data_IF_060196045081
#
_entry.id   IF_060196045081
#
_cell.length_a   1.000
_cell.length_b   1.000
_cell.length_c   1.000
_cell.angle_alpha   90.00
_cell.angle_beta   90.00
_cell.angle_gamma   90.00
#
_symmetry.space_group_name_H-M   'P 1'
#
loop_
_entity.id
_entity.type
_entity.pdbx_description
1 polymer ?
#
# COMPACT_ATOMS: atom_id res chain seq x y z
N UNK A 1 4.75 23.18 16.62
CA UNK A 1 4.82 22.97 15.50
C UNK A 1 3.75 22.19 14.66
N UNK A 2 3.33 22.02 13.32
CA UNK A 2 2.33 22.35 12.69
C UNK A 2 3.09 20.89 11.65
N UNK A 3 2.32 19.75 11.74
CA UNK A 3 2.60 18.36 11.14
C UNK A 3 1.21 17.82 10.22
N UNK A 4 1.74 17.64 9.02
CA UNK A 4 0.26 17.62 8.29
C UNK A 4 1.12 16.01 7.50
N UNK A 5 0.09 14.89 7.82
CA UNK A 5 -0.11 14.00 7.32
C UNK A 5 -0.96 13.83 6.07
N UNK A 6 -0.56 13.20 5.18
CA UNK A 6 -1.28 13.42 3.75
C UNK A 6 -1.58 11.89 3.44
N UNK A 7 -2.56 11.50 2.80
CA UNK A 7 -2.69 10.38 1.97
C UNK A 7 -3.86 10.30 0.72
N UNK A 8 -3.96 9.99 0.16
CA UNK A 8 -4.61 9.68 -1.08
C UNK A 8 -5.87 10.48 -1.27
N UNK A 9 -6.18 10.58 -0.13
CA UNK A 9 -7.68 11.63 -0.27
C UNK A 9 -7.36 12.84 -0.61
N UNK A 10 -5.69 13.52 -0.07
CA UNK A 10 -5.61 14.61 -0.36
C UNK A 10 -5.45 14.78 -1.72
N UNK A 11 -4.70 13.83 -2.50
CA UNK A 11 -4.83 14.12 -4.27
C UNK A 11 -6.34 13.99 -4.51
N UNK A 12 -7.11 13.13 -4.28
CA UNK A 12 -9.02 13.53 -4.28
C UNK A 12 -9.33 14.70 -4.33
N UNK A 13 -8.71 15.37 -3.03
CA UNK A 13 -9.66 16.63 -2.64
C UNK A 13 -8.82 17.94 -3.63
N UNK A 14 -7.97 17.41 -4.64
CA UNK A 14 -7.29 18.37 -5.76
C UNK A 14 -7.71 18.14 -6.86
N UNK A 15 -8.57 16.84 -7.15
CA UNK A 15 -9.02 16.26 -8.10
C UNK A 15 -8.05 15.41 -9.28
N UNK A 16 -7.07 15.41 -8.55
CA UNK A 16 -5.82 14.33 -8.97
C UNK A 16 -6.48 13.06 -9.33
N UNK A 17 -6.39 12.37 -10.74
CA UNK A 17 -6.98 10.77 -10.55
C UNK A 17 -5.82 9.87 -10.09
N UNK A 18 -5.67 9.66 -9.00
CA UNK A 18 -4.61 9.04 -8.24
C UNK A 18 -5.93 7.76 -7.33
N UNK A 19 -7.14 7.55 -7.30
CA UNK A 19 -7.41 6.46 -7.02
C UNK A 19 -7.26 5.06 -8.21
N UNK A 20 -6.47 3.65 -7.34
CA UNK A 20 -6.85 2.84 -7.65
C UNK A 20 -7.46 2.27 -9.17
N UNK A 21 -8.97 2.62 -9.20
CA UNK A 21 -9.60 2.66 -10.27
C UNK A 21 -9.35 3.46 -11.72
N UNK A 22 -8.81 4.74 -11.55
CA UNK A 22 -8.18 5.77 -12.41
C UNK A 22 -6.66 4.89 -12.92
N UNK A 23 -6.20 4.43 -12.29
CA UNK A 23 -5.08 3.67 -12.80
C UNK A 23 -5.39 2.48 -14.04
N UNK A 24 -6.46 1.33 -12.93
CA UNK A 24 -6.77 0.75 -14.20
C UNK A 24 -7.50 0.51 -15.48
N UNK A 25 -8.59 1.80 -15.36
CA UNK A 25 -9.32 2.02 -16.42
C UNK A 25 -8.61 2.84 -17.62
N UNK A 26 -7.00 3.54 -17.32
CA UNK A 26 -6.10 4.24 -18.07
C UNK A 26 -5.01 2.90 -18.66
N UNK A 27 -4.77 1.89 -17.93
CA UNK A 27 -3.80 0.80 -18.58
C UNK A 27 -4.86 0.01 -19.25
N UNK A 28 -6.09 -0.58 -18.98
CA UNK A 28 -7.05 -0.77 -19.80
C UNK A 28 -7.62 -0.51 -21.38
N UNK A 29 -7.05 1.01 -20.98
CA UNK A 29 -7.35 1.96 -22.22
C UNK A 29 -6.51 1.82 -23.09
N UNK A 30 -4.84 2.22 -22.06
CA UNK A 30 -3.80 2.10 -23.35
C UNK A 30 -3.11 0.18 -23.84
N UNK A 31 -3.66 -0.94 -23.39
CA UNK A 31 -3.72 -2.08 -23.90
C UNK A 31 -4.84 -2.57 -24.89
N UNK A 32 -6.16 -1.68 -25.46
CA UNK A 32 -6.95 -2.14 -25.72
C UNK A 32 -6.76 -1.19 -26.91
N UNK A 33 -6.15 0.25 -26.62
CA UNK A 33 -5.95 0.88 -28.33
C UNK A 33 -5.02 -0.11 -29.12
N UNK A 34 -5.18 0.41 -30.55
CA UNK A 34 -4.69 -0.01 -31.16
C UNK A 34 -3.78 1.49 -32.15
N UNK A 35 -3.86 2.14 -31.13
CA UNK A 35 -3.43 4.10 -32.13
C UNK A 35 -2.13 3.58 -31.23
N UNK A 36 -1.31 4.40 -31.85
CA UNK A 36 0.15 4.76 -31.93
C UNK A 36 1.08 6.73 -30.76
N UNK A 37 -0.67 6.96 -30.31
CA UNK A 37 -0.64 7.93 -29.63
C UNK A 37 -1.63 8.31 -28.89
N UNK A 38 -2.15 8.30 -27.93
CA UNK A 38 -2.98 8.72 -27.25
C UNK A 38 -2.87 9.94 -26.24
N UNK A 39 -3.60 11.05 -26.65
CA UNK A 39 -4.28 12.11 -25.84
C UNK A 39 -4.71 12.23 -24.22
N UNK A 40 -5.13 12.62 -23.50
CA UNK A 40 -5.17 12.48 -22.03
C UNK A 40 -7.14 12.01 -22.55
N UNK A 41 -7.68 12.95 -22.83
CA UNK A 41 -9.28 11.84 -23.47
C UNK A 41 -9.15 10.90 -23.88
N UNK A 42 -8.10 10.29 -24.28
CA UNK A 42 -8.52 8.85 -25.08
C UNK A 42 -7.74 8.20 -24.10
N UNK A 43 -6.53 8.34 -23.14
CA UNK A 43 -6.42 7.42 -22.02
C UNK A 43 -7.55 7.45 -21.09
N UNK A 44 -8.64 8.22 -20.65
CA UNK A 44 -9.52 8.43 -19.65
C UNK A 44 -10.78 8.39 -20.38
N UNK A 45 -10.55 7.32 -21.92
CA UNK A 45 -12.12 7.39 -22.21
C UNK A 45 -12.61 6.34 -21.99
N UNK A 46 -12.39 5.31 -21.34
CA UNK A 46 -13.20 4.27 -20.58
C UNK A 46 -13.64 4.19 -18.87
N UNK A 47 -13.36 5.85 -18.06
CA UNK A 47 -13.00 6.18 -17.04
C UNK A 47 -14.46 5.92 -16.32
N UNK A 48 -14.51 4.89 -15.00
CA UNK A 48 -15.68 4.83 -14.85
C UNK A 48 -16.07 6.07 -13.78
N UNK A 49 -15.55 7.63 -13.28
CA UNK A 49 -15.86 8.82 -12.91
C UNK A 49 -15.71 9.64 -14.20
N UNK A 50 -16.69 9.80 -14.66
CA UNK A 50 -16.50 10.71 -16.16
C UNK A 50 -16.39 12.08 -15.29
N UNK A 51 -17.22 12.34 -14.18
CA UNK A 51 -17.80 13.62 -13.37
C UNK A 51 -16.43 14.09 -12.64
N UNK A 52 -15.12 13.13 -12.65
CA UNK A 52 -14.26 13.33 -12.13
C UNK A 52 -13.01 13.87 -12.86
N UNK A 53 -12.96 12.99 -13.82
CA UNK A 53 -12.17 13.59 -15.18
C UNK A 53 -12.37 14.89 -15.57
N UNK A 54 -14.12 14.98 -15.91
CA UNK A 54 -14.31 16.28 -16.41
C UNK A 54 -13.69 17.64 -15.28
N UNK A 55 -13.89 17.43 -14.04
CA UNK A 55 -13.51 18.22 -13.25
C UNK A 55 -11.65 17.85 -13.11
N UNK A 56 -10.89 17.53 -13.01
CA UNK A 56 -9.21 17.46 -13.77
C UNK A 56 -9.14 17.92 -14.95
N UNK A 57 -10.10 18.19 -15.84
CA UNK A 57 -9.82 18.99 -17.26
C UNK A 57 -10.29 20.21 -16.72
N UNK A 58 -11.14 20.74 -15.94
CA UNK A 58 -11.21 22.16 -15.62
C UNK A 58 -9.90 22.58 -14.64
N UNK A 59 -9.76 22.05 -13.82
CA UNK A 59 -8.74 22.53 -13.19
C UNK A 59 -7.07 22.20 -13.78
N UNK A 60 -6.91 21.90 -14.53
CA UNK A 60 -5.23 21.07 -15.16
C UNK A 60 -5.20 21.19 -16.62
N UNK A 61 -4.41 21.71 -16.63
CA UNK A 61 -3.75 21.79 -18.76
C UNK A 61 -3.45 20.19 -18.89
N UNK A 62 -4.83 19.29 -19.53
CA UNK A 62 -4.65 18.36 -20.07
C UNK A 62 -4.40 18.01 -21.22
N UNK A 63 -3.98 19.11 -22.34
CA UNK A 63 -3.88 19.13 -23.77
C UNK A 63 -2.35 19.11 -24.05
N UNK A 64 -1.41 19.05 -22.89
CA UNK A 64 0.06 18.77 -22.72
C UNK A 64 0.16 17.40 -22.79
N UNK A 65 -0.71 16.70 -22.04
CA UNK A 65 -0.47 15.37 -21.73
C UNK A 65 -0.84 14.38 -23.14
N UNK A 66 0.40 13.58 -23.96
CA UNK A 66 0.45 12.88 -24.55
C UNK A 66 1.22 11.69 -24.29
N UNK A 67 0.74 10.39 -24.74
CA UNK A 67 1.79 9.40 -24.34
C UNK A 67 1.78 8.86 -25.95
N UNK A 68 3.26 9.03 -26.43
CA UNK A 68 4.00 8.50 -27.58
C UNK A 68 3.99 7.29 -28.18
N UNK A 69 4.01 6.50 -29.23
CA UNK A 69 4.00 5.34 -29.45
C UNK A 69 5.27 4.48 -28.82
N UNK A 70 6.86 5.03 -28.63
CA UNK A 70 7.38 3.91 -28.02
C UNK A 70 6.62 3.89 -26.65
N UNK A 71 6.54 4.97 -26.03
CA UNK A 71 5.84 4.49 -24.59
C UNK A 71 4.79 3.34 -24.56
N UNK A 72 3.90 4.02 -25.22
CA UNK A 72 3.02 3.00 -25.50
C UNK A 72 3.53 1.95 -25.57
N UNK A 73 3.93 1.10 -26.58
CA UNK A 73 4.54 -0.25 -26.83
C UNK A 73 5.27 -0.52 -25.43
N UNK A 74 6.15 0.06 -24.71
CA UNK A 74 6.72 -0.19 -23.43
C UNK A 74 5.65 -0.76 -22.55
N UNK A 75 4.61 -0.13 -22.46
CA UNK A 75 3.54 0.06 -21.47
C UNK A 75 2.79 -0.82 -22.07
N UNK A 76 2.49 -1.43 -22.72
CA UNK A 76 1.47 -2.41 -23.53
C UNK A 76 2.16 -3.62 -23.36
N UNK A 77 3.75 -3.66 -23.55
CA UNK A 77 4.49 -4.67 -23.04
C UNK A 77 4.56 -5.31 -21.37
N UNK A 78 4.53 -4.15 -20.72
CA UNK A 78 4.55 -4.63 -19.30
C UNK A 78 3.00 -5.26 -19.02
N UNK A 79 2.18 -4.64 -19.28
CA UNK A 79 0.55 -4.71 -19.17
C UNK A 79 0.94 -6.66 -19.87
N UNK A 80 0.99 -6.79 -20.93
CA UNK A 80 0.76 -7.62 -21.19
C UNK A 80 1.40 -9.57 -20.64
N UNK A 81 2.56 -9.32 -19.89
CA UNK A 81 3.69 -9.06 -19.50
C UNK A 81 3.57 -10.02 -18.24
N UNK A 82 2.98 -8.89 -17.09
CA UNK A 82 2.65 -8.64 -15.80
C UNK A 82 1.71 -9.61 -15.41
N UNK A 83 2.09 -10.37 -15.06
CA UNK A 83 0.71 -11.62 -13.77
C UNK A 83 -0.15 -10.85 -13.20
N UNK A 84 0.11 -10.05 -12.20
CA UNK A 84 -0.42 -9.27 -11.21
C UNK A 84 -1.28 -8.00 -11.76
N UNK A 85 -0.70 -7.10 -12.55
CA UNK A 85 -1.58 -6.77 -13.65
C UNK A 85 -2.92 -7.24 -13.99
N UNK A 86 -2.26 -8.60 -14.82
CA UNK A 86 -3.83 -9.43 -15.35
C UNK A 86 -4.48 -10.22 -14.56
N UNK A 87 -3.68 -10.69 -13.24
CA UNK A 87 -4.75 -10.88 -12.34
C UNK A 87 -5.69 -9.76 -11.98
N UNK A 88 -5.30 -8.84 -11.68
CA UNK A 88 -6.63 -7.42 -11.11
C UNK A 88 -7.29 -6.95 -12.24
N UNK A 89 -6.79 -7.25 -13.57
CA UNK A 89 -7.97 -6.67 -14.33
C UNK A 89 -9.01 -7.84 -14.94
N UNK A 90 -8.74 -9.04 -14.16
CA UNK A 90 -9.91 -9.80 -13.87
C UNK A 90 -10.79 -9.65 -12.86
N UNK A 91 -10.45 -9.34 -11.82
CA UNK A 91 -10.87 -9.13 -10.77
C UNK A 91 -11.00 -7.51 -10.19
N UNK A 92 -11.60 -6.75 -11.04
CA UNK A 92 -11.83 -5.13 -11.08
C UNK A 92 -13.03 -4.75 -10.44
N UNK A 93 -14.37 -5.86 -10.39
CA UNK A 93 -15.42 -6.00 -9.34
C UNK A 93 -14.91 -6.08 -7.98
N UNK A 94 -14.14 -6.62 -7.46
CA UNK A 94 -13.71 -7.07 -6.25
C UNK A 94 -12.50 -5.91 -5.65
N UNK A 95 -11.85 -5.28 -6.61
CA UNK A 95 -10.90 -4.38 -6.27
C UNK A 95 -10.97 -2.62 -6.55
N UNK A 96 -10.71 -2.00 -5.48
CA UNK A 96 -11.89 -0.73 -5.56
C UNK A 96 -10.60 0.45 -4.90
N UNK A 97 -10.11 0.07 -3.84
CA UNK A 97 -9.13 0.92 -3.60
C UNK A 97 -7.75 0.10 -3.53
N UNK A 98 -6.44 0.85 -3.17
CA UNK A 98 -5.53 0.66 -2.89
C UNK A 98 -5.15 -0.73 -1.68
N UNK A 99 -6.08 -0.25 -0.66
CA UNK A 99 -6.18 -1.02 0.56
C UNK A 99 -6.75 -2.99 0.18
N UNK A 100 -7.82 -2.74 -1.16
CA UNK A 100 -8.22 -3.96 -1.81
C UNK A 100 -7.08 -4.42 -2.64
N UNK A 101 -6.04 -3.87 -2.77
CA UNK A 101 -5.86 -4.42 -3.96
C UNK A 101 -3.93 -4.80 -2.97
N UNK A 102 -4.17 -4.23 -1.64
CA UNK A 102 -3.19 -5.21 -0.87
C UNK A 102 -3.50 -6.64 -0.27
N UNK A 103 -5.11 -6.46 0.00
CA UNK A 103 -5.60 -7.78 0.56
C UNK A 103 -5.27 -8.65 -0.07
N UNK A 104 -5.80 -8.29 -1.78
CA UNK A 104 -5.85 -9.52 -3.14
C UNK A 104 -4.35 -9.65 -2.93
N UNK A 105 -3.19 -9.32 -2.60
CA UNK A 105 -1.87 -9.92 -2.66
C UNK A 105 -2.13 -10.53 -2.02
N UNK A 106 -2.07 -10.05 -0.50
CA UNK A 106 -1.77 -11.50 0.69
C UNK A 106 -3.07 -12.82 0.44
N UNK A 107 -4.27 -12.32 0.16
CA UNK A 107 -4.94 -13.81 -0.40
C UNK A 107 -4.39 -14.43 -1.11
N UNK A 108 -3.50 -13.94 -2.76
CA UNK A 108 -3.02 -14.87 -3.27
C UNK A 108 -2.13 -15.20 -2.94
N UNK A 109 -1.17 -15.01 -2.06
CA UNK A 109 0.27 -15.11 -1.41
C UNK A 109 -0.24 -16.47 -0.19
N UNK A 110 -0.90 -16.17 0.24
CA UNK A 110 -1.60 -17.18 1.30
C UNK A 110 -2.03 -18.77 0.63
N UNK A 111 -2.76 -18.16 -0.84
CA UNK A 111 -3.65 -19.47 -1.05
C UNK A 111 -2.07 -20.31 -2.79
N UNK A 112 -0.71 -19.58 -2.97
CA UNK A 112 -0.01 -19.73 -3.31
C UNK A 112 1.08 -20.53 -2.51
N UNK A 113 1.20 -19.68 -1.49
CA UNK A 113 2.49 -20.60 -0.16
C UNK A 113 1.56 -22.05 0.49
N UNK A 114 0.59 -22.26 0.46
CA UNK A 114 -0.19 -23.31 0.50
C UNK A 114 -0.71 -24.40 -0.03
N UNK A 115 -0.67 -24.12 -1.17
CA UNK A 115 -0.56 -24.66 -2.64
C UNK A 115 0.69 -25.54 -2.82
N UNK A 116 1.86 -24.63 -2.73
CA UNK A 116 3.05 -25.00 -2.55
C UNK A 116 3.88 -26.03 -1.92
N UNK A 117 2.98 -25.72 -0.29
CA UNK A 117 3.71 -26.79 0.45
C UNK A 117 3.09 -27.99 0.59
N UNK A 118 1.73 -28.40 0.27
CA UNK A 118 0.99 -29.32 -0.64
C UNK A 118 1.52 -30.48 -1.69
N UNK A 119 2.35 -29.74 -2.76
CA UNK A 119 3.06 -30.24 -3.84
C UNK A 119 4.44 -30.53 -3.62
N UNK A 120 5.23 -29.86 -2.78
CA UNK A 120 6.06 -30.40 -2.14
C UNK A 120 6.10 -31.36 -1.18
N UNK A 121 5.51 -31.83 -0.72
CA UNK A 121 4.95 -32.87 0.22
C UNK A 121 4.87 -34.14 -1.03
N UNK A 122 4.41 -34.03 -2.01
CA UNK A 122 3.95 -35.35 -3.11
C UNK A 122 5.46 -36.19 -3.29
N UNK A 123 5.56 -37.06 -3.33
CA UNK A 123 6.91 -37.89 -3.60
C UNK A 123 7.17 -38.71 -4.96
N UNK A 124 6.88 -38.20 -6.12
CA UNK A 124 6.63 -38.29 -7.36
C UNK A 124 5.81 -37.74 -8.63
N UNK A 125 5.68 -37.67 -9.62
CA UNK A 125 5.22 -37.09 -10.63
C UNK A 125 3.66 -37.58 -10.72
N UNK A 126 3.37 -38.91 -10.24
CA UNK A 126 2.08 -39.61 -10.54
C UNK A 126 1.09 -38.72 -9.45
N UNK A 127 1.89 -38.36 -8.30
CA UNK A 127 0.83 -37.57 -7.03
C UNK A 127 0.51 -36.33 -7.48
N UNK A 128 1.77 -35.58 -8.26
CA UNK A 128 1.75 -34.09 -9.11
C UNK A 128 0.41 -33.91 -9.85
N UNK A 129 0.24 -35.25 -10.89
CA UNK A 129 -0.56 -35.30 -11.98
C UNK A 129 -2.01 -35.86 -11.21
N UNK A 130 -2.15 -36.62 -10.37
CA UNK A 130 -3.46 -36.63 -9.32
C UNK A 130 -3.87 -35.61 -8.60
N UNK A 131 -2.93 -34.88 -7.78
CA UNK A 131 -3.23 -33.57 -7.30
C UNK A 131 -3.43 -32.54 -8.49
N UNK A 132 -3.06 -32.41 -9.54
CA UNK A 132 -3.79 -31.56 -10.80
C UNK A 132 -4.69 -31.90 -11.52
N UNK A 133 -4.80 -32.87 -12.12
CA UNK A 133 -5.85 -33.77 -12.59
C UNK A 133 -6.93 -34.32 -12.42
N UNK A 134 -6.51 -34.98 -10.75
CA UNK A 134 -7.27 -36.21 -10.91
C UNK A 134 -6.89 -37.44 -11.92
N UNK A 135 -7.87 -38.88 -11.06
CA UNK A 135 -7.66 -39.80 -11.83
C UNK A 135 -8.87 -40.46 -12.30
N UNK A 136 -9.35 -41.87 -12.90
CA UNK A 136 -10.32 -42.50 -13.17
C UNK A 136 -11.12 -42.36 -12.07
N UNK A 137 -10.83 -42.88 -10.29
CA UNK A 137 -11.59 -42.80 -9.34
C UNK A 137 -11.70 -41.35 -8.22
N UNK A 138 -10.47 -40.73 -8.84
CA UNK A 138 -11.08 -39.52 -8.32
C UNK A 138 -10.74 -37.84 -8.87
N UNK A 139 -11.31 -36.96 -8.17
CA UNK A 139 -11.26 -35.56 -8.92
C UNK A 139 -10.03 -34.94 -8.41
N UNK A 140 -9.31 -33.90 -9.48
CA UNK A 140 -8.29 -33.41 -8.61
C UNK A 140 -8.27 -32.89 -7.38
N UNK A 141 -7.43 -32.69 -6.49
CA UNK A 141 -7.29 -32.49 -5.34
C UNK A 141 -7.03 -30.59 -4.96
N UNK A 142 -6.67 -30.00 -6.03
CA UNK A 142 -6.59 -28.92 -5.76
C UNK A 142 -7.93 -28.50 -6.52
N UNK A 143 -9.03 -27.70 -5.69
CA UNK A 143 -9.99 -26.90 -6.18
C UNK A 143 -10.10 -26.54 -7.96
N UNK A 144 -10.53 -26.05 -8.54
CA UNK A 144 -10.54 -25.79 -9.98
C UNK A 144 -10.26 -24.03 -9.94
N UNK A 145 -10.90 -23.26 -8.53
CA UNK A 145 -11.09 -21.92 -8.46
C UNK A 145 -9.57 -21.32 -8.26
N UNK A 146 -8.76 -22.26 -7.31
CA UNK A 146 -7.61 -21.70 -6.88
C UNK A 146 -7.12 -22.16 -8.17
N UNK A 147 -6.78 -23.11 -8.74
CA UNK A 147 -5.98 -23.19 -10.03
C UNK A 147 -6.57 -22.19 -10.77
N UNK A 148 -7.77 -22.03 -11.27
CA UNK A 148 -7.84 -21.01 -12.15
C UNK A 148 -6.98 -19.74 -11.58
N UNK A 149 -7.18 -18.76 -10.55
CA UNK A 149 -6.38 -17.92 -9.22
C UNK A 149 -5.00 -18.49 -9.48
N UNK A 150 -4.38 -19.40 -9.81
CA UNK A 150 -3.09 -19.45 -9.27
C UNK A 150 -2.20 -19.54 -10.75
N UNK A 151 -3.17 -19.76 -11.68
CA UNK A 151 -2.47 -19.76 -13.22
C UNK A 151 -2.49 -18.54 -13.69
N UNK A 152 -3.05 -17.66 -13.29
CA UNK A 152 -2.45 -15.93 -13.59
C UNK A 152 -1.02 -16.24 -13.76
N UNK A 153 -0.49 -17.05 -12.09
CA UNK A 153 0.94 -16.27 -11.98
C UNK A 153 2.18 -17.89 -12.65
N UNK A 154 1.17 -18.57 -13.37
CA UNK A 154 1.97 -19.60 -14.33
C UNK A 154 2.07 -20.98 -13.60
N UNK A 155 1.34 -20.82 -12.61
CA UNK A 155 1.43 -22.29 -11.31
C UNK A 155 1.56 -23.48 -12.01
N UNK A 156 1.05 -23.61 -13.44
CA UNK A 156 0.85 -25.10 -13.54
C UNK A 156 0.81 -24.42 -15.68
N UNK A 157 0.89 -25.52 -16.02
CA UNK A 157 0.77 -25.60 -17.50
C UNK A 157 0.43 -26.92 -18.09
N UNK A 158 0.19 -26.85 -19.29
CA UNK A 158 -0.57 -28.08 -20.09
C UNK A 158 0.58 -28.76 -21.05
N UNK A 159 0.89 -29.93 -20.73
CA UNK A 159 1.83 -30.79 -21.27
C UNK A 159 1.48 -32.08 -22.05
N UNK A 160 1.90 -32.62 -22.85
CA UNK A 160 1.64 -34.00 -23.51
C UNK A 160 2.57 -34.86 -22.76
N UNK A 161 1.65 -35.52 -22.17
CA UNK A 161 2.34 -36.76 -21.46
C UNK A 161 1.56 -38.01 -21.02
N UNK A 162 2.74 -39.34 -20.43
CA UNK A 162 2.23 -40.18 -20.35
C UNK A 162 1.78 -40.98 -19.64
N UNK A 163 0.48 -41.26 -19.02
CA UNK A 163 0.10 -41.14 -17.35
C UNK A 163 -0.30 -42.66 -17.50
N UNK A 164 -0.24 -43.29 -16.55
CA UNK A 164 -0.38 -45.31 -15.91
C UNK A 164 -1.65 -44.84 -15.47
N UNK A 165 -2.46 -45.74 -16.26
CA UNK A 165 -4.15 -45.66 -16.15
C UNK A 165 -4.15 -46.84 -15.12
N UNK A 166 -3.39 -47.75 -15.32
CA UNK A 166 -3.45 -49.33 -14.46
C UNK A 166 -2.07 -49.67 -14.53
N UNK A 167 -1.50 -50.54 -12.87
CA UNK A 167 -0.82 -51.29 -12.68
C UNK A 167 -0.64 -52.77 -12.77
N UNK A 168 0.11 -53.68 -13.14
CA UNK A 168 -0.08 -55.13 -12.35
C UNK A 168 0.28 -55.30 -10.94
N UNK A 169 -1.01 -56.07 -10.29
CA UNK A 169 -1.22 -55.93 -8.98
C UNK A 169 0.31 -56.48 -8.49
N UNK A 170 0.73 -57.88 -8.89
CA UNK A 170 1.79 -58.15 -7.73
C UNK A 170 3.16 -57.38 -8.16
N UNK A 171 3.60 -56.71 -9.69
CA UNK A 171 4.74 -56.44 -10.18
C UNK A 171 4.86 -55.39 -10.47
N UNK A 172 3.99 -54.10 -9.63
CA UNK A 172 3.74 -53.20 -9.89
C UNK A 172 4.12 -52.29 -11.62
N UNK A 173 4.15 -53.22 -12.40
CA UNK A 173 4.62 -52.32 -13.94
C UNK A 173 3.36 -51.68 -14.58
N UNK A 174 3.71 -50.48 -15.01
CA UNK A 174 2.17 -49.65 -16.00
C UNK A 174 2.06 -51.53 -16.99
N UNK A 175 0.74 -51.13 -17.13
CA UNK A 175 -0.18 -52.16 -17.60
C UNK A 175 -0.86 -50.86 -18.89
N UNK A 176 -1.53 -50.27 -18.63
CA UNK A 176 -2.29 -49.17 -19.60
C UNK A 176 -1.52 -48.12 -19.29
N UNK A 177 -1.28 -47.24 -20.44
CA UNK A 177 -0.56 -46.00 -20.26
C UNK A 177 -1.87 -45.06 -21.41
N UNK A 178 -2.12 -43.46 -20.83
CA UNK A 178 -2.71 -42.95 -21.98
C UNK A 178 -1.70 -41.59 -21.78
N UNK A 179 -1.50 -41.24 -23.56
CA UNK A 179 -1.13 -40.25 -23.61
C UNK A 179 -1.75 -38.98 -24.04
N UNK A 180 -1.82 -37.91 -23.70
CA UNK A 180 -2.68 -36.71 -24.12
C UNK A 180 -2.45 -35.63 -23.32
N UNK A 181 -2.89 -33.82 -23.12
CA UNK A 181 -2.65 -33.16 -22.99
C UNK A 181 -3.30 -32.89 -21.38
N UNK A 182 -2.33 -32.71 -20.60
CA UNK A 182 -2.48 -33.29 -19.25
C UNK A 182 -2.38 -31.54 -18.23
N UNK A 183 -2.54 -31.04 -17.52
CA UNK A 183 -1.77 -29.99 -16.08
C UNK A 183 -0.69 -30.36 -15.72
N UNK A 184 0.36 -30.22 -15.94
CA UNK A 184 1.62 -30.18 -14.93
C UNK A 184 1.79 -28.77 -14.35
N UNK A 185 2.53 -28.99 -13.23
CA UNK A 185 3.41 -28.21 -12.34
C UNK A 185 4.44 -27.40 -13.17
N UNK A 186 4.14 -26.07 -13.74
CA UNK A 186 5.49 -25.36 -14.62
C UNK A 186 6.63 -25.58 -14.05
N UNK A 187 7.63 -26.30 -15.35
CA UNK A 187 8.71 -26.46 -15.06
C UNK A 187 9.81 -25.82 -14.46
N UNK A 188 9.13 -24.11 -14.84
CA UNK A 188 10.32 -23.30 -14.62
C UNK A 188 10.44 -22.72 -13.23
N UNK A 189 9.81 -23.34 -12.14
CA UNK A 189 9.30 -23.46 -10.81
C UNK A 189 9.78 -24.56 -10.47
N UNK A 190 10.53 -25.66 -11.21
CA UNK A 190 11.19 -26.79 -10.43
C UNK A 190 12.39 -26.69 -10.38
N UNK A 191 13.19 -27.50 -9.56
CA UNK A 191 14.76 -27.44 -9.12
C UNK A 191 15.29 -28.38 -10.57
N UNK A 192 16.22 -27.40 -11.05
CA UNK A 192 17.11 -27.91 -12.55
C UNK A 192 16.02 -27.60 -13.69
N UNK A 193 14.88 -27.19 -13.63
CA UNK A 193 14.00 -27.04 -14.81
C UNK A 193 12.86 -27.98 -15.26
N UNK A 194 13.28 -29.36 -14.04
CA UNK A 194 12.24 -30.56 -14.54
C UNK A 194 11.51 -31.19 -13.55
N UNK A 195 10.35 -31.42 -13.32
CA UNK A 195 9.37 -31.66 -12.71
C UNK A 195 9.72 -33.06 -11.62
N UNK A 196 10.28 -33.79 -12.23
CA UNK A 196 11.24 -35.16 -11.30
C UNK A 196 11.60 -34.78 -10.20
N UNK A 197 12.29 -33.20 -10.10
CA UNK A 197 13.15 -32.79 -9.46
C UNK A 197 12.46 -32.18 -7.96
N UNK A 198 10.95 -32.07 -8.49
CA UNK A 198 10.16 -31.31 -7.56
C UNK A 198 10.09 -29.68 -7.12
N UNK A 199 9.24 -29.38 -7.16
CA UNK A 199 8.82 -27.95 -7.64
C UNK A 199 9.89 -26.82 -6.15
N UNK A 200 10.27 -25.68 -6.75
CA UNK A 200 11.06 -24.85 -5.67
C UNK A 200 10.42 -23.71 -5.44
N UNK A 201 9.95 -24.01 -4.47
CA UNK A 201 9.05 -22.32 -3.58
C UNK A 201 9.97 -21.37 -3.82
N UNK A 202 11.55 -21.37 -3.77
CA UNK A 202 11.58 -19.89 -3.64
C UNK A 202 11.77 -19.22 -5.41
N UNK A 203 12.26 -20.33 -5.84
CA UNK A 203 12.19 -19.64 -7.46
C UNK A 203 10.38 -19.18 -8.06
N UNK A 204 9.13 -19.75 -7.31
CA UNK A 204 8.42 -18.96 -7.30
C UNK A 204 7.82 -18.11 -6.86
N UNK A 205 8.29 -17.80 -5.61
CA UNK A 205 8.03 -16.43 -4.88
C UNK A 205 9.20 -15.11 -5.22
N UNK A 206 10.22 -15.56 -5.73
CA UNK A 206 11.15 -14.02 -6.74
C UNK A 206 10.50 -14.41 -7.94
N UNK A 207 9.58 -14.63 -8.54
CA UNK A 207 8.47 -14.67 -10.11
C UNK A 207 7.76 -13.66 -9.78
N UNK A 208 7.24 -14.13 -8.35
CA UNK A 208 5.96 -13.38 -7.88
C UNK A 208 6.34 -12.32 -7.47
N UNK A 209 7.53 -12.07 -6.53
CA UNK A 209 8.35 -10.85 -6.31
C UNK A 209 8.86 -9.91 -7.33
N UNK A 210 9.33 -10.51 -8.04
CA UNK A 210 9.57 -9.39 -9.89
C UNK A 210 8.26 -8.79 -10.59
N UNK A 211 7.35 -9.90 -10.22
CA UNK A 211 6.57 -9.32 -11.18
C UNK A 211 5.71 -8.01 -10.51
N UNK A 212 5.66 -8.39 -8.76
CA UNK A 212 5.11 -7.41 -7.80
C UNK A 212 5.99 -5.87 -8.47
N UNK A 213 7.73 -5.91 -8.41
CA UNK A 213 8.02 -4.98 -8.68
C UNK A 213 7.65 -4.14 -9.93
N UNK A 214 7.58 -5.31 -11.04
CA UNK A 214 7.35 -4.89 -12.79
C UNK A 214 5.55 -4.40 -12.58
N UNK A 215 5.23 -3.97 -11.96
CA UNK A 215 3.76 -3.49 -11.55
C UNK A 215 3.46 -2.12 -10.79
N UNK A 216 4.61 -2.08 -9.32
CA UNK A 216 5.17 -0.82 -9.26
C UNK A 216 5.54 -0.12 -10.53
N UNK A 217 6.51 -0.42 -11.33
CA UNK A 217 7.26 0.15 -12.55
C UNK A 217 6.09 0.68 -13.51
N UNK A 218 4.85 0.31 -13.69
CA UNK A 218 3.73 0.13 -14.54
C UNK A 218 2.91 1.64 -13.75
N UNK A 219 2.88 1.25 -12.35
CA UNK A 219 2.23 2.17 -11.63
C UNK A 219 3.03 3.72 -11.82
N UNK A 220 4.64 3.70 -11.30
CA UNK A 220 5.69 4.86 -11.69
C UNK A 220 5.13 5.50 -12.86
N UNK A 221 4.97 4.47 -13.55
CA UNK A 221 4.80 5.51 -15.31
C UNK A 221 3.34 5.92 -15.67
N UNK A 222 2.38 5.63 -14.87
CA UNK A 222 1.08 6.21 -14.58
C UNK A 222 1.04 7.43 -13.99
N UNK A 223 2.04 7.48 -12.80
CA UNK A 223 2.20 8.83 -12.24
C UNK A 223 3.14 9.85 -12.74
N UNK A 224 3.99 9.34 -13.25
CA UNK A 224 5.19 9.99 -13.81
C UNK A 224 4.95 10.86 -15.28
N UNK A 225 4.17 9.70 -15.89
CA UNK A 225 3.44 10.37 -17.45
C UNK A 225 2.01 11.27 -17.78
N UNK A 226 1.47 10.65 -16.38
CA UNK A 226 0.17 11.54 -16.76
C UNK A 226 -0.04 12.21 -15.22
N UNK A 227 0.16 11.84 -13.83
CA UNK A 227 -0.04 12.65 -12.85
C UNK A 227 0.60 13.61 -12.77
N UNK A 228 1.99 13.56 -12.60
CA UNK A 228 2.71 14.60 -12.69
C UNK A 228 2.86 15.76 -13.70
N UNK A 229 2.15 15.69 -14.69
CA UNK A 229 2.50 16.42 -16.25
C UNK A 229 1.08 17.16 -15.93
N UNK A 230 0.26 16.75 -14.95
CA UNK A 230 -1.11 17.86 -14.45
C UNK A 230 -0.52 18.90 -13.91
N UNK A 231 -0.19 20.38 -14.77
CA UNK A 231 -0.12 21.53 -14.48
C UNK A 231 -1.66 22.14 -13.79
N UNK A 232 -1.48 22.99 -13.01
CA UNK A 232 -2.89 23.78 -12.81
C UNK A 232 -2.81 24.70 -13.57
N UNK A 233 -4.21 24.61 -14.10
CA UNK A 233 -4.78 25.78 -14.92
C UNK A 233 -5.07 27.36 -14.49
N UNK A 234 -4.62 27.07 -12.91
CA UNK A 234 -5.07 28.20 -12.11
C UNK A 234 -4.53 28.40 -10.50
N UNK A 235 -4.66 28.62 -10.06
CA UNK A 235 -4.34 28.55 -8.30
C UNK A 235 -5.19 27.98 -7.48
N UNK A 236 -4.58 26.84 -6.65
CA UNK A 236 -5.69 26.23 -5.70
C UNK A 236 -5.32 27.16 -4.28
N UNK A 237 -6.24 27.44 -3.41
CA UNK A 237 -6.48 27.57 -2.14
C UNK A 237 -6.78 26.92 -1.41
N UNK A 238 -6.76 26.67 0.00
CA UNK A 238 -7.32 25.76 1.24
C UNK A 238 -7.71 26.69 1.98
N UNK A 239 -9.26 27.32 2.24
CA UNK A 239 -9.77 28.01 3.04
C UNK A 239 -10.21 27.11 4.18
N UNK A 240 -10.06 27.31 4.99
CA UNK A 240 -9.89 26.95 6.35
C UNK A 240 -9.88 27.92 7.93
N UNK A 241 -10.90 28.95 8.31
CA UNK A 241 -10.80 29.84 9.10
C UNK A 241 -9.58 29.27 9.91
N UNK A 242 -9.66 27.76 10.44
CA UNK A 242 -8.42 27.10 11.74
C UNK A 242 -7.24 26.50 10.89
N UNK A 243 -7.15 26.62 9.35
CA UNK A 243 -6.17 25.89 8.62
C UNK A 243 -5.08 26.71 9.08
N UNK A 244 -3.58 26.07 9.43
CA UNK A 244 -2.92 26.64 9.50
C UNK A 244 -1.13 26.00 8.50
N UNK A 245 -0.80 26.51 7.93
CA UNK A 245 -0.06 26.08 7.12
C UNK A 245 1.36 25.34 8.12
N UNK A 246 1.88 24.19 7.27
CA UNK A 246 2.66 22.99 8.17
C UNK A 246 3.68 23.22 7.91
N UNK A 247 4.67 23.22 9.16
CA UNK A 247 6.05 23.36 9.36
C UNK A 247 6.88 21.98 8.69
N UNK A 248 6.18 21.13 8.72
CA UNK A 248 6.39 19.62 7.85
C UNK A 248 5.25 19.04 7.25
N UNK A 249 5.46 17.88 6.28
CA UNK A 249 4.82 16.89 5.95
C UNK A 249 5.09 15.36 6.06
N UNK A 250 3.93 14.31 6.02
CA UNK A 250 4.61 13.08 5.96
C UNK A 250 3.31 12.30 5.09
N UNK A 251 4.24 12.77 4.01
CA UNK A 251 3.39 12.13 2.53
C UNK A 251 3.00 10.40 2.88
N UNK A 252 1.96 9.92 3.00
CA UNK A 252 1.55 8.39 2.35
C UNK A 252 1.18 8.33 0.86
N UNK A 253 1.17 9.55 -0.03
CA UNK A 253 1.04 9.65 -1.19
C UNK A 253 2.89 9.55 -2.02
N UNK A 254 2.20 8.82 -3.14
CA UNK A 254 3.18 8.72 -3.80
C UNK A 254 3.58 10.22 -4.74
N UNK A 255 3.15 11.47 -4.73
CA UNK A 255 3.02 12.21 -5.24
C UNK A 255 3.68 13.57 -4.76
N UNK A 256 4.28 14.37 -5.24
CA UNK A 256 4.47 15.61 -4.32
C UNK A 256 3.54 16.60 -4.94
N UNK A 257 1.91 16.46 -4.27
CA UNK A 257 0.72 17.54 -4.80
C UNK A 257 1.33 18.79 -3.94
N UNK A 258 1.28 18.52 -2.77
CA UNK A 258 1.40 19.73 -1.90
C UNK A 258 2.39 20.73 -2.40
N UNK A 259 3.95 19.92 -2.53
CA UNK A 259 5.19 20.66 -3.02
C UNK A 259 4.85 21.58 -4.12
N UNK A 260 4.36 20.95 -5.23
CA UNK A 260 3.82 21.38 -6.37
C UNK A 260 2.82 22.69 -6.26
N UNK A 261 1.67 22.63 -5.42
CA UNK A 261 0.79 23.44 -5.61
C UNK A 261 0.70 24.55 -5.16
N UNK A 262 1.53 24.22 -3.30
CA UNK A 262 0.97 25.41 -2.59
C UNK A 262 2.64 25.60 -2.39
N UNK A 263 3.42 24.90 -1.54
CA UNK A 263 4.90 25.62 -0.92
C UNK A 263 5.85 24.23 -1.30
N UNK A 264 7.23 24.84 -1.10
CA UNK A 264 8.28 23.78 -0.77
C UNK A 264 8.50 23.32 0.15
N UNK A 265 7.78 22.79 1.37
CA UNK A 265 8.15 22.35 2.79
C UNK A 265 8.84 21.38 2.57
N UNK A 266 9.81 20.80 3.70
CA UNK A 266 10.30 19.93 3.74
C UNK A 266 9.20 18.33 3.49
N UNK A 267 9.58 17.20 2.93
CA UNK A 267 8.40 16.23 2.62
C UNK A 267 9.02 15.22 3.22
N UNK A 268 8.62 14.16 4.06
CA UNK A 268 9.38 12.75 4.07
C UNK A 268 8.10 12.14 3.61
N UNK A 269 8.63 11.17 2.33
CA UNK A 269 7.47 10.07 1.82
C UNK A 269 7.80 9.23 2.26
N UNK A 270 7.01 8.70 3.50
CA UNK A 270 6.43 7.32 4.25
C UNK A 270 6.78 5.87 3.66
N UNK A 271 6.05 5.97 2.20
CA UNK A 271 5.64 5.27 1.36
C UNK A 271 6.87 5.19 -0.34
N UNK A 272 8.03 5.89 0.18
CA UNK A 272 8.23 6.56 -1.32
C UNK A 272 7.58 7.02 -2.37
N UNK A 273 8.19 7.64 -3.35
CA UNK A 273 7.77 8.21 -4.32
C UNK A 273 8.08 8.17 -5.65
N UNK A 274 7.30 8.33 -6.41
CA UNK A 274 7.53 8.71 -8.17
C UNK A 274 8.89 8.98 -9.10
N UNK A 275 9.14 8.90 -10.03
CA UNK A 275 10.29 9.34 -10.79
C UNK A 275 11.34 8.60 -11.12
N UNK A 276 12.37 8.98 -11.36
CA UNK A 276 13.99 8.30 -11.91
C UNK A 276 14.36 7.35 -11.18
N UNK A 277 14.16 7.94 -10.00
CA UNK A 277 14.89 7.43 -8.79
C UNK A 277 13.42 6.80 -7.51
N UNK A 278 12.30 6.08 -8.17
CA UNK A 278 11.17 5.56 -7.71
C UNK A 278 11.90 4.66 -6.51
N UNK A 279 11.14 4.71 -5.65
CA UNK A 279 11.44 3.94 -4.35
C UNK A 279 10.19 3.78 -4.03
N UNK A 280 8.89 3.37 -4.81
CA UNK A 280 7.47 3.52 -4.04
C UNK A 280 7.17 1.85 -3.34
N UNK A 281 6.69 1.96 -2.22
CA UNK A 281 6.66 0.92 -1.04
C UNK A 281 4.82 0.53 -1.28
N UNK A 282 4.94 -0.83 -2.21
CA UNK A 282 3.40 -1.14 -2.10
C UNK A 282 3.45 -3.00 -1.92
N UNK A 283 2.61 -3.24 -0.95
CA UNK A 283 2.92 -4.58 -0.77
C UNK A 283 1.81 -4.45 0.67
N UNK A 284 1.69 -5.99 1.24
CA UNK A 284 1.26 -6.44 2.55
C UNK A 284 1.54 -5.92 4.11
N UNK A 285 0.89 -5.31 4.71
CA UNK A 285 1.21 -4.48 5.83
C UNK A 285 2.39 -5.54 6.58
N UNK A 286 1.83 -7.24 6.61
CA UNK A 286 3.20 -7.94 7.60
C UNK A 286 2.70 -9.63 6.91
N UNK A 287 3.45 -10.38 7.63
CA UNK A 287 3.38 -11.72 7.09
C UNK A 287 2.53 -12.31 8.77
N UNK A 288 1.14 -12.38 8.43
CA UNK A 288 0.83 -13.06 9.72
C UNK A 288 0.55 -14.79 10.06
N UNK A 289 0.70 -15.15 8.50
CA UNK A 289 0.77 -16.43 8.03
C UNK A 289 2.30 -17.58 8.40
N UNK A 290 2.15 -18.48 8.98
CA UNK A 290 3.24 -19.05 9.15
C UNK A 290 3.86 -20.06 7.98
N UNK A 291 3.01 -20.18 6.94
CA UNK A 291 3.73 -20.78 5.60
C UNK A 291 4.19 -19.61 5.13
N UNK A 292 3.91 -18.10 5.19
CA UNK A 292 4.92 -17.16 4.20
C UNK A 292 6.17 -17.01 5.02
N UNK A 293 5.78 -17.03 6.23
CA UNK A 293 7.03 -17.00 7.52
C UNK A 293 8.05 -18.03 7.10
N UNK A 294 7.63 -18.71 6.90
CA UNK A 294 8.44 -20.33 6.62
C UNK A 294 8.90 -20.41 5.16
N UNK A 295 7.93 -20.18 4.15
CA UNK A 295 9.00 -19.84 2.94
C UNK A 295 9.46 -18.38 2.74
N UNK A 296 9.83 -17.44 3.64
CA UNK A 296 10.45 -16.08 3.46
C UNK A 296 10.02 -14.97 2.51
N UNK A 297 8.48 -15.06 2.71
CA UNK A 297 8.04 -14.17 1.86
C UNK A 297 7.86 -12.39 1.65
N UNK A 298 8.98 -12.63 2.41
CA UNK A 298 9.48 -10.84 2.77
C UNK A 298 9.47 -9.54 2.08
N UNK A 299 9.85 -10.47 1.06
CA UNK A 299 10.07 -9.24 0.06
C UNK A 299 8.43 -8.94 -0.19
N UNK A 300 7.29 -9.39 0.17
CA UNK A 300 6.14 -8.99 -0.25
C UNK A 300 5.71 -7.43 0.99
N UNK A 301 6.39 -8.17 2.09
CA UNK A 301 5.99 -6.80 2.99
C UNK A 301 6.27 -5.30 2.90
N UNK A 302 5.61 -4.37 3.07
CA UNK A 302 6.03 -2.92 3.26
C UNK A 302 7.20 -2.50 3.98
N UNK A 303 7.38 -3.33 5.57
CA UNK A 303 8.19 -2.98 5.61
C UNK A 303 9.82 -3.91 5.55
N UNK A 304 9.42 -4.37 4.97
CA UNK A 304 10.84 -5.08 3.71
C UNK A 304 11.11 -4.38 2.61
N UNK A 305 10.64 -3.44 2.16
CA UNK A 305 10.67 -2.99 0.92
C UNK A 305 11.25 -1.49 1.46
N UNK A 306 10.35 -0.97 2.79
CA UNK A 306 10.99 0.15 2.93
C UNK A 306 12.63 0.17 3.56
N UNK A 307 12.95 -1.10 4.40
CA UNK A 307 14.21 -0.98 4.24
C UNK A 307 15.25 -1.73 2.96
N UNK A 308 14.98 -2.08 2.12
CA UNK A 308 15.80 -2.07 0.89
C UNK A 308 15.43 -1.48 -0.05
N UNK A 309 14.49 -0.37 -0.09
CA UNK A 309 14.46 0.71 -1.50
C UNK A 309 14.67 2.19 -0.34
N UNK A 310 15.53 2.34 0.92
CA UNK A 310 15.85 2.94 1.46
C UNK A 310 14.89 4.29 2.09
N UNK A 311 13.52 3.41 2.10
CA UNK A 311 12.60 4.85 1.94
C UNK A 311 12.80 5.64 3.53
N UNK A 312 12.29 6.28 3.92
CA UNK A 312 12.11 7.49 5.33
C UNK A 312 11.71 6.88 6.18
N UNK A 313 11.91 5.76 6.97
CA UNK A 313 11.43 4.98 7.73
C UNK A 313 11.33 5.43 9.28
N UNK A 314 12.09 6.64 9.23
CA UNK A 314 12.47 7.16 10.55
C UNK A 314 10.72 8.01 11.08
N UNK A 315 10.08 7.54 11.26
CA UNK A 315 8.87 7.87 11.60
C UNK A 315 8.92 8.85 12.91
N UNK A 316 8.76 10.19 13.27
CA UNK A 316 8.87 10.25 14.72
C UNK A 316 9.91 10.14 15.86
N UNK A 317 10.60 9.94 14.94
CA UNK A 317 11.83 8.86 15.78
C UNK A 317 12.31 9.79 16.67
N UNK A 318 12.72 11.10 16.35
CA UNK A 318 13.00 12.02 16.71
C UNK A 318 12.54 12.43 18.12
N UNK A 319 10.75 12.67 18.11
CA UNK A 319 9.93 12.61 19.45
C UNK A 319 10.19 11.82 20.17
N UNK A 320 10.34 10.16 19.86
CA UNK A 320 10.01 9.10 20.67
C UNK A 320 11.72 9.02 21.01
N UNK A 321 12.62 9.19 20.86
CA UNK A 321 14.12 9.67 21.26
C UNK A 321 13.90 10.60 22.58
N UNK A 322 13.51 11.67 21.96
CA UNK A 322 13.08 12.55 23.27
C UNK A 322 12.04 12.13 24.94
N UNK A 323 11.17 10.99 24.40
CA UNK A 323 10.23 10.69 25.00
C UNK A 323 11.11 9.60 26.19
N UNK A 324 11.76 8.52 25.11
CA UNK A 324 12.53 8.03 26.61
C UNK A 324 13.99 8.21 26.75
N UNK A 325 14.30 9.55 26.56
CA UNK A 325 15.78 9.98 26.99
C UNK A 325 15.15 10.67 28.32
N UNK A 326 13.73 11.08 28.38
CA UNK A 326 13.04 11.77 29.41
C UNK A 326 12.47 11.02 30.41
N UNK A 327 12.03 9.96 30.17
CA UNK A 327 11.86 8.32 31.06
C UNK A 327 13.33 7.94 31.93
N UNK A 328 14.03 8.23 30.82
CA UNK A 328 15.51 7.26 31.97
C UNK A 328 15.69 8.10 32.90
N UNK A 329 15.42 9.46 32.26
CA UNK A 329 16.35 10.65 33.88
C UNK A 329 15.15 10.17 35.15
N UNK A 330 14.02 10.36 34.16
CA UNK A 330 12.93 10.16 35.80
C UNK A 330 12.97 9.31 36.44
N UNK A 331 13.40 8.12 35.69
CA UNK A 331 13.08 6.51 36.59
C UNK A 331 14.79 6.67 37.19
N UNK A 332 15.75 7.26 36.61
CA UNK A 332 17.12 7.26 37.43
C UNK A 332 16.85 7.84 38.61
N UNK A 333 16.09 9.57 38.55
CA UNK A 333 15.70 10.56 39.80
C UNK A 333 15.34 9.80 40.55
N UNK A 334 14.10 8.85 40.37
CA UNK A 334 13.03 8.44 41.34
C UNK A 334 14.12 6.84 41.79
N UNK A 335 14.76 6.28 41.44
CA UNK A 335 15.57 4.80 42.20
C UNK A 335 16.59 5.77 42.97
N UNK A 336 17.36 6.82 42.65
CA UNK A 336 17.67 8.04 43.91
C UNK A 336 17.01 8.26 44.71
N UNK A 337 15.76 8.75 44.72
CA UNK A 337 15.20 8.96 45.34
C UNK A 337 15.12 8.07 46.28
N UNK A 338 14.76 6.91 46.17
CA UNK A 338 14.11 5.55 47.12
C UNK A 338 15.36 5.10 47.91
N UNK A 339 16.66 5.19 47.09
CA UNK A 339 18.16 5.07 48.04
C UNK A 339 18.20 5.83 49.30
N UNK A 340 17.81 7.20 49.15
CA UNK A 340 18.51 8.68 50.01
C UNK A 340 17.71 8.38 51.01
N UNK A 341 17.72 9.10 52.12
CA UNK A 341 17.62 9.16 53.27
C UNK A 341 17.44 10.81 54.35
N UNK A 342 18.84 11.27 53.42
CA UNK A 342 18.32 12.88 53.73
C UNK A 342 17.35 13.71 53.33
N UNK A 343 16.70 14.22 53.93
CA UNK A 343 15.53 15.48 53.75
C UNK A 343 15.95 16.34 52.87
N UNK A 344 17.00 16.90 52.76
CA UNK A 344 17.86 18.16 52.22
C UNK A 344 18.05 17.59 50.36
N UNK A 345 18.49 16.52 50.66
CA UNK A 345 18.92 15.57 49.03
C UNK A 345 17.48 15.22 48.71
N UNK A 346 16.61 14.60 49.63
CA UNK A 346 15.20 14.28 48.86
C UNK A 346 14.86 15.31 48.09
N UNK A 347 14.08 16.57 48.85
CA UNK A 347 14.17 17.70 48.51
C UNK A 347 14.49 18.56 47.02
N UNK A 348 15.98 18.23 46.84
CA UNK A 348 16.79 18.53 45.56
C UNK A 348 15.85 17.23 44.36
N UNK A 349 15.70 15.90 44.80
CA UNK A 349 15.71 15.00 43.74
C UNK A 349 13.96 15.01 43.44
N UNK A 350 13.70 15.47 44.83
CA UNK A 350 11.67 16.14 44.03
C UNK A 350 11.86 17.35 43.20
N UNK A 351 12.38 18.23 43.74
CA UNK A 351 12.42 19.24 42.60
C UNK A 351 12.97 18.82 41.18
N UNK A 352 14.15 18.10 40.97
CA UNK A 352 14.45 17.78 39.79
C UNK A 352 13.51 16.91 39.10
N UNK A 353 12.50 15.82 39.54
CA UNK A 353 11.63 15.06 39.48
C UNK A 353 10.59 15.83 38.78
N UNK A 354 9.97 16.86 39.45
CA UNK A 354 8.83 17.93 38.84
C UNK A 354 9.33 19.34 38.16
N UNK A 355 10.78 19.55 37.69
CA UNK A 355 11.14 20.22 36.50
C UNK A 355 11.51 19.44 35.25
N UNK A 356 11.56 17.75 35.27
CA UNK A 356 11.58 16.95 33.98
C UNK A 356 10.30 17.08 33.82
N UNK A 357 8.84 17.09 34.61
CA UNK A 357 7.96 16.46 34.47
C UNK A 357 7.36 17.82 33.73
N UNK A 358 7.50 18.86 33.76
CA UNK A 358 7.05 19.98 33.57
C UNK A 358 7.40 20.63 32.44
N UNK A 359 8.96 19.96 32.09
CA UNK A 359 9.50 20.36 29.95
C UNK A 359 9.41 19.38 29.64
N UNK A 360 8.43 18.41 29.71
CA UNK A 360 7.99 17.19 28.68
C UNK A 360 7.05 17.63 27.90
N UNK A 361 6.47 18.92 27.12
CA UNK A 361 5.97 19.34 26.37
C UNK A 361 6.56 19.33 24.90
N UNK A 362 6.37 18.52 24.02
CA UNK A 362 6.31 18.44 22.60
C UNK A 362 5.59 19.12 21.62
N UNK A 363 4.59 19.76 22.01
CA UNK A 363 3.89 21.09 21.30
C UNK A 363 3.32 20.65 20.06
N UNK A 364 3.20 19.70 19.98
CA UNK A 364 2.84 19.06 18.53
C UNK A 364 1.07 19.00 18.51
N UNK A 365 1.22 19.78 16.87
CA UNK A 365 -0.20 19.41 16.59
C UNK A 365 -0.21 19.06 14.81
N UNK A 366 -0.94 17.70 15.11
CA UNK A 366 -1.24 17.12 13.65
C UNK A 366 -2.60 17.12 13.03
N UNK A 367 -2.64 16.99 11.88
CA UNK A 367 -3.37 17.65 10.94
C UNK A 367 -3.49 16.13 10.13
N UNK A 368 -4.56 15.30 9.96
CA UNK A 368 -4.35 13.77 8.79
C UNK A 368 -5.72 14.36 7.69
N UNK A 369 -5.41 14.33 6.53
CA UNK A 369 -6.03 14.71 5.48
C UNK A 369 -5.47 13.44 4.81
N UNK A 370 -7.01 12.85 4.57
CA UNK A 370 -7.19 11.92 3.07
C UNK A 370 -6.22 10.59 3.56
N UNK A 371 -5.73 10.34 4.24
CA UNK A 371 -5.23 8.83 5.11
C UNK A 371 -6.21 8.22 5.39
N UNK A 372 -6.13 6.70 5.18
CA UNK A 372 -7.60 5.47 5.45
C UNK A 372 -7.46 5.47 6.97
N UNK A 373 -6.22 5.40 7.50
CA UNK A 373 -5.61 5.12 9.14
C UNK A 373 -6.23 3.76 9.04
N UNK A 374 -5.82 2.74 8.30
CA UNK A 374 -5.71 1.44 7.96
C UNK A 374 -5.22 0.55 8.57
N UNK A 375 -5.15 -0.65 9.17
CA UNK A 375 -4.42 -1.49 9.50
C UNK A 375 -2.95 -1.73 8.83
N UNK A 376 -3.05 -1.40 7.74
CA UNK A 376 -1.31 -1.60 6.72
C UNK A 376 -0.83 -0.69 7.82
N UNK A 377 -1.03 0.60 7.60
CA UNK A 377 -0.42 1.68 8.32
C UNK A 377 -0.30 1.73 9.99
N UNK A 378 -0.36 0.43 10.62
CA UNK A 378 -1.15 0.60 11.95
C UNK A 378 0.65 0.98 12.96
N UNK A 379 1.58 0.84 12.17
CA UNK A 379 2.68 0.62 12.92
C UNK A 379 3.08 2.58 13.54
N UNK A 380 2.75 3.23 12.15
CA UNK A 380 2.97 5.07 12.10
C UNK A 380 1.71 5.23 13.11
N UNK A 381 0.22 5.22 13.25
CA UNK A 381 -0.54 4.90 13.89
C UNK A 381 -0.05 4.77 14.98
N UNK A 382 0.13 3.76 15.80
CA UNK A 382 0.53 3.56 17.18
C UNK A 382 1.69 4.51 17.30
N UNK A 383 2.64 4.83 16.60
CA UNK A 383 3.57 5.78 17.09
C UNK A 383 3.08 7.36 17.42
N UNK A 384 2.23 7.61 16.91
CA UNK A 384 1.73 8.98 16.36
C UNK A 384 1.05 9.16 17.75
N UNK A 385 -0.09 8.00 18.28
CA UNK A 385 -0.84 8.03 19.28
C UNK A 385 0.19 7.62 20.43
N UNK A 386 0.94 7.10 20.24
CA UNK A 386 2.09 6.89 21.77
C UNK A 386 2.42 7.95 22.55
N UNK A 387 2.71 9.06 21.76
CA UNK A 387 3.42 10.13 22.26
C UNK A 387 2.71 11.28 23.28
N UNK A 388 1.18 10.43 23.83
CA UNK A 388 0.65 11.22 25.01
C UNK A 388 0.14 9.53 25.91
N UNK A 389 0.95 8.64 25.73
CA UNK A 389 0.61 7.37 26.43
C UNK A 389 0.66 7.58 27.97
N UNK A 390 1.53 8.13 28.29
CA UNK A 390 1.89 7.81 29.72
C UNK A 390 1.12 9.56 30.45
N UNK A 391 1.53 10.50 29.79
CA UNK A 391 0.69 11.72 30.27
C UNK A 391 1.01 12.63 29.28
N UNK A 392 0.20 14.04 29.25
CA UNK A 392 -0.05 15.04 27.81
C UNK A 392 1.17 15.57 27.84
N UNK A 393 1.73 15.52 26.43
CA UNK A 393 2.82 16.26 26.07
C UNK A 393 2.54 16.95 24.96
N UNK A 394 1.43 17.54 25.47
CA UNK A 394 0.32 18.59 24.38
C UNK A 394 1.13 18.27 22.53
N UNK A 395 0.66 17.14 22.58
CA UNK A 395 0.44 16.28 21.41
C UNK A 395 -1.58 16.43 20.76
N UNK A 396 -1.65 17.36 20.25
CA UNK A 396 -3.14 17.38 19.42
C UNK A 396 -3.30 16.62 17.97
N UNK A 397 -4.26 16.12 17.85
CA UNK A 397 -4.16 15.40 16.41
C UNK A 397 -6.17 15.85 16.15
N UNK A 398 -5.79 16.19 15.14
CA UNK A 398 -7.23 16.49 13.84
C UNK A 398 -7.46 15.80 12.54
N UNK A 399 -8.00 15.14 12.49
CA UNK A 399 -8.51 13.99 11.47
C UNK A 399 -9.73 14.57 10.36
N UNK A 400 -8.78 15.09 9.80
CA UNK A 400 -10.06 15.23 8.45
C UNK A 400 -10.78 14.26 7.61
N UNK A 401 -12.23 14.76 7.10
CA UNK A 401 -13.18 13.82 6.85
C UNK A 401 -13.85 14.06 6.10
N UNK A 402 -13.97 13.49 4.78
CA UNK A 402 -15.03 14.48 3.47
C UNK A 402 -16.29 14.22 3.89
N UNK A 403 -17.37 12.97 4.20
CA UNK A 403 -18.58 13.02 4.51
C UNK A 403 -18.56 12.12 6.34
N UNK A 404 -19.78 11.87 6.45
CA UNK A 404 -19.99 10.84 7.44
C UNK A 404 -19.95 9.79 7.18
N UNK A 405 -20.25 8.68 6.27
CA UNK A 405 -19.24 7.90 5.94
C UNK A 405 -17.83 7.31 6.28
N UNK A 406 -16.88 8.13 5.98
CA UNK A 406 -15.70 8.50 5.73
C UNK A 406 -14.81 8.94 7.58
N UNK A 407 -16.14 9.66 8.07
CA UNK A 407 -15.72 9.51 9.81
C UNK A 407 -16.00 8.16 10.00
N UNK A 408 -17.15 7.35 10.13
CA UNK A 408 -17.28 6.28 10.88
C UNK A 408 -16.23 5.26 10.50
N UNK A 409 -15.87 4.72 9.12
CA UNK A 409 -14.54 4.82 9.03
C UNK A 409 -13.37 4.75 9.31
N UNK A 410 -12.85 5.89 9.23
CA UNK A 410 -11.56 6.71 10.00
C UNK A 410 -11.79 6.49 11.84
N UNK A 411 -13.08 6.09 12.05
CA UNK A 411 -12.94 5.93 13.78
C UNK A 411 -13.07 4.54 13.93
N UNK A 412 -13.72 3.38 12.97
CA UNK A 412 -13.64 1.72 13.12
C UNK A 412 -12.03 1.61 13.30
N UNK A 413 -11.28 2.13 12.15
CA UNK A 413 -9.87 1.69 11.95
C UNK A 413 -9.15 2.34 12.95
N UNK A 414 -9.31 3.38 13.72
CA UNK A 414 -8.66 3.52 14.79
C UNK A 414 -9.16 2.95 15.84
N UNK A 415 -10.61 2.00 16.11
CA UNK A 415 -10.78 1.39 16.94
C UNK A 415 -10.23 0.38 17.14
N UNK A 416 -10.31 -0.27 15.79
CA UNK A 416 -9.00 -1.41 15.42
C UNK A 416 -8.12 -1.88 15.73
N UNK A 417 -6.53 -0.77 15.52
CA UNK A 417 -5.89 -0.33 15.89
C UNK A 417 -5.57 -0.09 17.19
N UNK A 418 -6.14 0.93 17.94
CA UNK A 418 -5.57 1.65 19.21
C UNK A 418 -6.53 0.95 19.93
N UNK A 419 -7.14 0.32 20.34
CA UNK A 419 -8.81 0.09 20.91
C UNK A 419 -9.28 1.31 21.31
N UNK A 420 -10.53 0.34 22.29
CA UNK A 420 -11.36 1.25 22.72
C UNK A 420 -10.97 2.41 23.82
N UNK A 421 -10.41 2.08 24.54
CA UNK A 421 -10.43 2.66 26.04
C UNK A 421 -9.11 4.18 25.55
N UNK A 422 -7.89 3.46 24.58
CA UNK A 422 -7.08 4.70 23.95
C UNK A 422 -8.00 6.10 23.36
N UNK A 423 -8.53 5.34 21.98
CA UNK A 423 -9.78 6.02 21.57
C UNK A 423 -10.44 6.73 22.49
N UNK A 424 -10.95 6.33 23.35
CA UNK A 424 -12.24 7.34 24.43
C UNK A 424 -11.02 8.58 25.14
N UNK A 425 -10.01 7.74 25.44
CA UNK A 425 -8.79 9.11 26.01
C UNK A 425 -8.72 10.04 25.24
N UNK A 426 -8.17 10.00 24.48
CA UNK A 426 -7.35 11.26 23.88
C UNK A 426 -8.90 11.34 22.86
N UNK A 427 -10.14 11.33 22.53
CA UNK A 427 -11.36 12.41 22.74
C UNK A 427 -11.89 12.75 23.92
N UNK A 428 -11.66 12.50 24.95
CA UNK A 428 -12.58 12.86 26.57
C UNK A 428 -11.07 13.62 26.70
N UNK A 429 -10.64 13.87 25.96
CA UNK A 429 -9.13 15.06 26.44
C UNK A 429 -8.84 16.15 25.11
N UNK A 430 -9.83 15.61 24.78
CA UNK A 430 -9.51 16.90 23.12
C UNK A 430 -8.41 16.72 22.34
N UNK A 431 -7.48 15.49 22.77
CA UNK A 431 -6.29 15.13 22.27
C UNK A 431 -6.55 14.83 20.62
N UNK A 432 -7.68 13.79 20.49
CA UNK A 432 -8.30 13.69 19.17
C UNK A 432 -9.79 14.54 18.84
N UNK A 433 -9.48 15.09 17.78
CA UNK A 433 -10.52 15.84 17.03
C UNK A 433 -10.77 15.24 15.61
N UNK A 434 -12.28 15.16 15.17
CA UNK A 434 -12.52 14.95 13.33
C UNK A 434 -13.36 15.95 12.91
N UNK A 435 -12.77 16.74 12.48
CA UNK A 435 -13.36 17.84 11.60
C UNK A 435 -13.82 17.78 10.00
N UNK A 436 -14.51 18.46 9.42
CA UNK A 436 -15.08 17.96 7.81
C UNK A 436 -13.41 18.77 6.83
N UNK A 437 -13.23 18.17 6.08
CA UNK A 437 -12.37 18.64 5.02
C UNK A 437 -12.16 19.94 5.03
N UNK A 438 -11.06 20.88 5.03
CA UNK A 438 -10.93 21.85 4.39
C UNK A 438 -11.40 22.33 3.35
N UNK A 439 -12.19 23.17 2.85
CA UNK A 439 -12.42 23.51 1.38
C UNK A 439 -11.05 23.77 0.82
N UNK A 440 -11.24 23.10 -0.41
CA UNK A 440 -10.18 23.97 -1.53
C UNK A 440 -10.64 24.35 -2.35
N UNK A 441 -10.23 25.48 -2.76
CA UNK A 441 -10.96 26.46 -4.00
C UNK A 441 -9.88 26.80 -5.16
N UNK A 442 -10.40 26.73 -6.34
CA UNK A 442 -9.92 26.22 -7.48
C UNK A 442 -10.26 28.21 -8.01
N UNK A 443 -9.05 29.02 -8.44
CA UNK A 443 -9.18 30.21 -8.75
C UNK A 443 -8.55 30.08 -10.19
N UNK A 444 -9.53 30.22 -11.02
CA UNK A 444 -9.08 30.47 -12.47
C UNK A 444 -8.31 31.37 -12.93
N UNK A 445 -7.17 31.14 -13.75
CA UNK A 445 -6.99 32.51 -14.53
C UNK A 445 -7.72 33.03 -15.44
N UNK A 446 -8.12 33.54 -15.34
CA UNK A 446 -9.68 34.46 -16.00
C UNK A 446 -10.14 35.17 -15.46
N UNK A 447 -10.54 35.27 -14.72
CA UNK A 447 -11.41 37.14 -14.42
C UNK A 447 -11.30 38.04 -13.64
N UNK A 448 -10.18 38.81 -14.27
CA UNK A 448 -10.45 40.11 -13.66
C UNK A 448 -11.45 40.88 -14.53
N UNK A 449 -12.59 40.59 -14.09
CA UNK A 449 -13.88 41.28 -14.74
C UNK A 449 -14.58 41.81 -13.89
N UNK A 450 -13.95 43.70 -14.09
CA UNK A 450 -14.98 44.21 -13.56
C UNK A 450 -16.02 44.17 -12.37
N UNK A 451 -15.99 44.62 -10.70
CA UNK A 451 -17.02 44.89 -10.58
C UNK A 451 -17.60 46.14 -11.19
N UNK A 452 -18.88 46.26 -12.19
CA UNK A 452 -19.91 46.97 -11.87
C UNK A 452 -21.02 46.98 -11.10
N UNK A 453 -20.88 47.82 -10.15
CA UNK A 453 -21.50 48.35 -9.33
C UNK A 453 -22.97 48.61 -10.29
N UNK A 454 -24.28 48.68 -10.80
CA UNK A 454 -25.32 49.35 -10.53
C UNK A 454 -26.47 48.04 -10.64
#
# INVERSE_FOLDING_TARGET
>A
MNILIVGNGFDLSHWLPTKYDHLMDVMSAIEKSKSDLMSFDELFSECREDRFIGKTKEYYLTDNIVIESEQLSHIRILLKENCWYQYFKNHVQEIRTWIDFEQKIESVLKLATKKVIEIESLENNEAIHIYLNGNNTSKALINAKDLKKLNFFEFSCKENMSIVRSRHLISGKPLQTSTDVFLNINKKFCYGGEVENGFDPSTFLDFLNNQLESFIVIFDLYLDLIIFQLAPAGTFDIKSKDWIEPDKIFSFNYTNTYQRIYDSIIVDYLHGSHGEFQNIVLGVSDLEDDNLKKLKAFGFTKYHQKLFKDTDYLFLDEFKNKIFNQREKILDATNRKKGEIRNAHLKIIETEILGLNKNNNLDLNFYIWGHSLDVSDKDYIIDLFSLNDDMDRNVRVTVYYFDKNAKFALLNNLLAILGKNKVEQWMKNKWLVFEPNPEVQFISQGNSGVNQAS
#
